data_IF_925087224838
#
_entry.id   IF_925087224838
#
_cell.length_a   1.000
_cell.length_b   1.000
_cell.length_c   1.000
_cell.angle_alpha   90.00
_cell.angle_beta   90.00
_cell.angle_gamma   90.00
#
_symmetry.space_group_name_H-M   'P 1'
#
loop_
_entity.id
_entity.type
_entity.pdbx_description
1 polymer ?
#
# COMPACT_ATOMS: atom_id res chain seq x y z
N UNK A 1 -32.88 -29.94 21.16
CA UNK A 1 -32.00 -28.63 20.78
C UNK A 1 -30.78 -28.89 19.37
N UNK A 2 -31.65 -29.02 18.57
CA UNK A 2 -31.27 -29.20 17.44
C UNK A 2 -29.44 -28.61 16.85
N UNK A 3 -28.56 -29.30 17.07
CA UNK A 3 -26.83 -28.70 16.29
C UNK A 3 -26.66 -28.69 14.95
N UNK A 4 -27.19 -27.69 14.26
CA UNK A 4 -27.01 -27.12 13.11
C UNK A 4 -25.80 -26.79 12.51
N UNK A 5 -24.37 -27.09 13.43
CA UNK A 5 -23.54 -26.97 12.59
C UNK A 5 -22.51 -27.81 12.27
N UNK A 6 -23.27 -29.01 11.12
CA UNK A 6 -22.61 -30.01 10.29
C UNK A 6 -21.69 -29.58 9.20
N UNK A 7 -20.35 -28.90 9.28
CA UNK A 7 -19.73 -28.47 8.63
C UNK A 7 -19.34 -29.66 7.40
N UNK A 8 -19.83 -29.39 6.00
CA UNK A 8 -19.51 -30.44 4.85
C UNK A 8 -18.35 -30.78 4.52
N UNK A 9 -17.67 -31.71 4.37
CA UNK A 9 -16.75 -32.11 4.06
C UNK A 9 -16.58 -32.23 2.46
N UNK A 10 -15.39 -31.16 1.74
CA UNK A 10 -15.42 -31.12 0.45
C UNK A 10 -14.57 -31.51 0.07
N UNK A 11 -14.47 -33.08 -0.55
CA UNK A 11 -13.03 -33.19 -1.23
C UNK A 11 -12.39 -32.46 -2.36
N UNK A 12 -11.21 -32.46 -2.08
CA UNK A 12 -10.61 -31.54 -2.25
C UNK A 12 -9.73 -32.20 -3.78
N UNK A 13 -9.96 -31.52 -5.60
CA UNK A 13 -9.22 -32.67 -6.56
C UNK A 13 -8.20 -31.36 -7.00
N UNK A 14 -6.77 -31.93 -7.50
CA UNK A 14 -5.84 -31.14 -7.64
C UNK A 14 -5.73 -30.46 -9.33
N UNK A 15 -6.85 -30.58 -9.73
CA UNK A 15 -7.14 -30.43 -10.88
C UNK A 15 -7.92 -29.18 -10.87
N UNK A 16 -7.12 -28.13 -11.90
CA UNK A 16 -7.92 -26.44 -11.68
C UNK A 16 -8.90 -26.61 -12.99
N UNK A 17 -10.00 -26.65 -13.56
CA UNK A 17 -10.98 -26.97 -14.45
C UNK A 17 -10.34 -25.77 -15.06
N UNK A 18 -10.71 -25.02 -16.29
CA UNK A 18 -10.54 -23.87 -16.87
C UNK A 18 -11.64 -22.83 -16.94
N UNK A 19 -12.77 -22.91 -16.71
CA UNK A 19 -13.90 -22.48 -16.40
C UNK A 19 -14.43 -22.25 -14.63
N UNK A 20 -13.53 -22.64 -13.46
CA UNK A 20 -13.51 -22.15 -12.57
C UNK A 20 -12.45 -21.53 -12.44
N UNK A 21 -11.32 -21.47 -12.95
CA UNK A 21 -10.27 -20.11 -12.95
C UNK A 21 -11.08 -19.07 -13.97
N UNK A 22 -11.51 -19.36 -14.76
CA UNK A 22 -12.00 -18.01 -14.96
C UNK A 22 -13.41 -17.06 -14.40
N UNK A 23 -13.99 -18.12 -13.36
CA UNK A 23 -14.81 -17.21 -12.35
C UNK A 23 -14.03 -17.04 -10.81
N UNK A 24 -12.67 -17.43 -10.85
CA UNK A 24 -11.88 -16.98 -9.65
C UNK A 24 -11.15 -16.09 -10.29
N UNK A 25 -10.94 -15.89 -11.51
CA UNK A 25 -9.88 -14.19 -12.27
C UNK A 25 -11.45 -13.24 -12.01
N UNK A 26 -12.48 -13.62 -12.56
CA UNK A 26 -13.38 -12.67 -12.53
C UNK A 26 -13.83 -12.02 -11.01
N UNK A 27 -13.84 -12.79 -10.04
CA UNK A 27 -13.74 -12.46 -8.45
C UNK A 27 -12.78 -11.99 -7.90
N UNK A 28 -11.37 -12.11 -8.48
CA UNK A 28 -10.14 -11.66 -7.63
C UNK A 28 -10.27 -10.14 -7.77
N UNK A 29 -10.64 -9.64 -9.03
CA UNK A 29 -10.74 -8.35 -9.19
C UNK A 29 -12.29 -7.38 -8.82
N UNK A 30 -13.43 -8.38 -8.24
CA UNK A 30 -14.35 -7.72 -8.20
C UNK A 30 -14.11 -7.20 -6.84
N UNK A 31 -14.92 -5.60 -6.64
CA UNK A 31 -14.67 -4.44 -5.96
C UNK A 31 -16.15 -5.13 -4.37
N UNK A 32 -17.33 -5.91 -5.26
CA UNK A 32 -17.96 -6.24 -4.29
C UNK A 32 -17.89 -7.50 -3.00
N UNK A 33 -16.42 -8.13 -3.61
CA UNK A 33 -15.74 -8.75 -1.72
C UNK A 33 -15.48 -8.13 -0.82
N UNK A 34 -15.12 -6.71 -1.19
CA UNK A 34 -14.77 -5.77 -0.20
C UNK A 34 -13.74 -6.84 0.63
N UNK A 35 -12.54 -7.52 0.25
CA UNK A 35 -11.48 -8.25 0.27
C UNK A 35 -10.79 -6.94 1.61
N UNK A 36 -9.86 -7.73 2.40
CA UNK A 36 -9.19 -7.58 3.36
C UNK A 36 -8.09 -8.56 3.62
N UNK A 37 -6.87 -8.33 3.91
CA UNK A 37 -5.51 -8.58 4.26
C UNK A 37 -5.86 -9.03 6.05
N UNK A 38 -5.06 -10.13 5.76
CA UNK A 38 -5.52 -10.86 7.28
C UNK A 38 -3.68 -12.21 7.06
N UNK A 39 -3.62 -12.18 8.21
CA UNK A 39 -2.44 -13.20 8.68
C UNK A 39 -2.94 -15.04 8.98
N UNK A 40 -2.80 -15.28 7.41
CA UNK A 40 -2.95 -16.87 7.73
C UNK A 40 -1.97 -17.80 8.72
N UNK A 41 -2.46 -18.27 9.55
CA UNK A 41 -1.82 -18.90 10.66
C UNK A 41 -0.51 -17.64 12.01
N UNK A 42 -1.38 -16.88 11.59
CA UNK A 42 0.11 -15.50 12.36
C UNK A 42 1.07 -15.52 11.64
N UNK A 43 1.32 -15.65 10.17
CA UNK A 43 2.42 -15.47 9.62
C UNK A 43 2.18 -14.98 8.13
N UNK A 44 1.76 -15.48 7.07
CA UNK A 44 1.67 -15.12 5.34
C UNK A 44 0.27 -14.58 5.27
N UNK A 45 0.62 -13.22 5.04
CA UNK A 45 -0.34 -12.59 4.72
C UNK A 45 -1.48 -12.93 3.10
N UNK A 46 -2.74 -12.81 3.49
CA UNK A 46 -3.50 -13.25 2.73
C UNK A 46 -5.00 -12.57 2.90
N UNK A 47 -5.81 -12.55 1.22
CA UNK A 47 -6.50 -11.93 1.60
C UNK A 47 -8.48 -12.51 1.66
N UNK A 48 -8.76 -12.35 2.42
CA UNK A 48 -10.21 -12.80 2.82
C UNK A 48 -11.52 -12.32 2.81
N UNK A 49 -12.84 -12.55 2.50
CA UNK A 49 -13.61 -12.28 2.54
C UNK A 49 -14.72 -13.13 3.10
N UNK A 50 -16.10 -12.58 3.12
CA UNK A 50 -16.89 -12.98 4.04
C UNK A 50 -18.03 -14.07 2.75
N UNK A 51 -18.35 -15.14 2.49
CA UNK A 51 -19.50 -16.02 1.75
C UNK A 51 -20.68 -15.47 0.85
N UNK A 52 -21.22 -14.48 1.65
CA UNK A 52 -22.36 -13.88 1.57
C UNK A 52 -21.99 -13.18 0.32
N UNK A 53 -20.59 -12.22 0.37
CA UNK A 53 -20.02 -11.20 -0.38
C UNK A 53 -19.56 -11.93 -2.17
N UNK A 54 -19.51 -13.39 -2.23
CA UNK A 54 -18.91 -14.29 -3.48
C UNK A 54 -20.89 -14.05 -4.07
N UNK A 55 -21.33 -14.89 -3.18
CA UNK A 55 -22.82 -15.07 -3.70
C UNK A 55 -23.35 -13.83 -4.44
N UNK A 56 -23.41 -12.81 -3.83
CA UNK A 56 -23.75 -11.20 -4.47
C UNK A 56 -22.98 -10.93 -5.62
N UNK A 57 -21.90 -11.52 -5.43
CA UNK A 57 -21.16 -11.38 -7.09
C UNK A 57 -21.21 -11.84 -8.04
N UNK A 58 -21.64 -13.16 -7.50
CA UNK A 58 -22.08 -13.99 -8.26
C UNK A 58 -23.56 -14.09 -9.34
N UNK A 59 -24.27 -13.64 -8.38
CA UNK A 59 -25.59 -12.83 -9.03
C UNK A 59 -25.37 -11.49 -9.46
N UNK A 60 -24.84 -10.67 -9.02
CA UNK A 60 -24.34 -9.41 -9.95
C UNK A 60 -24.49 -9.47 -11.55
N UNK A 61 -24.92 -8.26 -12.00
CA UNK A 61 -24.96 -8.21 -13.55
C UNK A 61 -24.14 -7.78 -14.15
N UNK A 62 -22.80 -7.18 -13.45
CA UNK A 62 -21.60 -7.74 -14.17
C UNK A 62 -21.34 -9.24 -14.27
N UNK A 63 -21.99 -10.16 -13.33
CA UNK A 63 -21.08 -11.43 -13.72
C UNK A 63 -22.16 -11.93 -15.22
N UNK A 64 -23.90 -11.37 -15.35
CA UNK A 64 -24.37 -11.67 -16.49
C UNK A 64 -23.67 -11.32 -17.35
N UNK A 65 -23.49 -9.91 -17.42
CA UNK A 65 -23.03 -9.33 -18.64
C UNK A 65 -21.83 -9.92 -19.14
N UNK A 66 -21.15 -10.17 -18.73
CA UNK A 66 -19.44 -11.19 -18.51
C UNK A 66 -20.05 -12.26 -19.23
N UNK A 67 -20.73 -13.29 -18.54
CA UNK A 67 -21.30 -14.25 -19.11
C UNK A 67 -22.20 -14.65 -20.29
N UNK A 68 -22.70 -13.44 -20.77
CA UNK A 68 -23.26 -13.59 -22.06
C UNK A 68 -22.31 -13.30 -23.06
N UNK A 69 -21.04 -13.21 -22.95
CA UNK A 69 -19.78 -13.09 -23.70
C UNK A 69 -19.70 -15.00 -24.04
N UNK A 70 -19.78 -15.40 -25.06
CA UNK A 70 -19.16 -17.31 -25.10
C UNK A 70 -17.73 -17.02 -24.89
N UNK A 71 -17.04 -16.26 -25.38
CA UNK A 71 -15.61 -16.16 -25.08
C UNK A 71 -14.82 -16.45 -23.20
N UNK A 72 -15.87 -16.08 -22.46
CA UNK A 72 -15.36 -15.73 -21.36
C UNK A 72 -15.70 -16.92 -20.87
N UNK A 73 -16.14 -17.92 -21.04
CA UNK A 73 -15.94 -19.54 -20.49
C UNK A 73 -16.85 -19.30 -19.11
N UNK A 74 -17.61 -18.28 -18.82
CA UNK A 74 -18.04 -18.40 -17.32
C UNK A 74 -19.02 -19.29 -16.93
N UNK A 75 -19.24 -20.02 -16.20
CA UNK A 75 -20.24 -20.82 -15.35
C UNK A 75 -21.78 -20.27 -15.67
N UNK A 76 -22.99 -20.71 -15.76
CA UNK A 76 -24.18 -19.58 -15.74
C UNK A 76 -24.57 -19.80 -14.06
N UNK A 77 -24.76 -18.96 -13.56
CA UNK A 77 -25.27 -18.82 -12.50
C UNK A 77 -26.63 -18.12 -12.60
N UNK A 78 -27.81 -18.42 -12.29
CA UNK A 78 -29.44 -18.18 -12.04
C UNK A 78 -29.88 -18.00 -10.64
N UNK A 79 -29.67 -19.20 -10.38
CA UNK A 79 -30.12 -18.87 -8.17
C UNK A 79 -29.01 -19.32 -7.53
N UNK A 80 -29.32 -19.07 -6.10
CA UNK A 80 -28.57 -18.87 -4.93
C UNK A 80 -27.68 -20.11 -4.91
N UNK A 81 -28.60 -21.18 -5.61
CA UNK A 81 -27.93 -22.55 -5.17
C UNK A 81 -26.90 -22.98 -6.23
N UNK A 82 -26.79 -22.23 -7.49
CA UNK A 82 -25.80 -22.71 -8.41
C UNK A 82 -24.79 -21.86 -8.10
N UNK A 83 -24.77 -20.66 -7.57
CA UNK A 83 -24.04 -19.62 -6.75
C UNK A 83 -23.36 -20.32 -6.21
N UNK A 84 -24.27 -21.51 -5.37
CA UNK A 84 -23.25 -22.13 -3.75
C UNK A 84 -22.71 -23.46 -4.59
N UNK A 85 -23.06 -24.25 -5.58
CA UNK A 85 -22.37 -25.04 -6.30
C UNK A 85 -21.13 -24.62 -6.84
N UNK A 86 -21.07 -23.37 -7.52
CA UNK A 86 -20.00 -22.72 -8.01
C UNK A 86 -18.59 -22.19 -7.08
N UNK A 87 -19.46 -22.04 -6.13
CA UNK A 87 -18.48 -21.93 -4.76
C UNK A 87 -17.73 -23.18 -4.10
N UNK A 88 -18.61 -24.53 -4.38
CA UNK A 88 -18.39 -25.17 -3.74
C UNK A 88 -16.92 -25.88 -4.57
N UNK A 89 -17.24 -25.80 -5.96
CA UNK A 89 -15.83 -26.09 -7.39
C UNK A 89 -14.51 -25.11 -6.75
N UNK A 90 -14.61 -23.89 -6.53
CA UNK A 90 -13.69 -23.01 -6.14
C UNK A 90 -13.09 -23.81 -4.67
N UNK A 91 -13.96 -24.35 -4.08
CA UNK A 91 -13.06 -24.90 -2.66
C UNK A 91 -12.39 -26.27 -3.23
N UNK A 92 -13.08 -27.02 -3.84
CA UNK A 92 -12.27 -28.33 -4.61
C UNK A 92 -11.80 -27.88 -5.20
N UNK A 93 -11.29 -27.32 -5.88
CA UNK A 93 -9.80 -26.65 -6.81
C UNK A 93 -8.56 -25.96 -6.44
N UNK A 94 -9.13 -25.94 -4.54
CA UNK A 94 -8.36 -25.24 -3.96
C UNK A 94 -8.14 -23.70 -3.99
N UNK A 95 -8.69 -23.03 -4.78
CA UNK A 95 -8.37 -21.93 -4.97
C UNK A 95 -8.81 -20.83 -3.75
N UNK A 96 -9.98 -21.04 -2.66
CA UNK A 96 -10.53 -20.48 -1.65
C UNK A 96 -10.12 -21.70 -0.44
N UNK A 97 -9.76 -21.21 0.36
CA UNK A 97 -9.73 -22.14 1.62
C UNK A 97 -10.53 -21.84 2.92
N UNK A 98 -11.36 -22.23 3.58
CA UNK A 98 -12.37 -21.84 4.41
C UNK A 98 -11.23 -21.85 5.94
N UNK A 99 -11.72 -20.40 6.24
CA UNK A 99 -10.59 -19.80 7.43
C UNK A 99 -11.66 -19.03 8.53
N UNK A 100 -11.06 -19.27 9.85
CA UNK A 100 -12.02 -18.84 10.95
C UNK A 100 -11.03 -17.39 11.18
N UNK A 101 -11.43 -16.59 11.31
CA UNK A 101 -11.03 -14.69 11.94
C UNK A 101 -10.88 -15.05 13.67
N UNK A 102 -9.40 -15.12 13.90
CA UNK A 102 -9.58 -15.30 15.53
C UNK A 102 -9.77 -14.18 15.93
N UNK A 103 -9.86 -13.24 17.34
CA UNK A 103 -10.36 -13.04 18.14
C UNK A 103 -9.00 -12.69 19.17
N UNK A 104 -8.90 -11.87 19.73
CA UNK A 104 -7.53 -12.03 20.30
C UNK A 104 -7.04 -12.69 21.58
N UNK A 105 -8.28 -12.72 22.34
CA UNK A 105 -8.28 -13.83 23.06
C UNK A 105 -7.90 -15.63 22.83
N UNK A 106 -8.63 -15.58 21.37
CA UNK A 106 -8.61 -16.96 21.13
C UNK A 106 -7.42 -17.11 20.47
N UNK A 107 -6.15 -16.27 20.03
CA UNK A 107 -5.10 -16.10 18.91
C UNK A 107 -4.00 -17.05 20.12
N UNK A 108 -3.91 -16.88 21.36
CA UNK A 108 -3.21 -17.11 22.44
C UNK A 108 -3.70 -18.78 23.09
N UNK A 109 -4.94 -18.87 22.76
CA UNK A 109 -5.92 -20.06 22.87
C UNK A 109 -5.21 -20.98 22.25
N UNK A 110 -5.15 -20.84 20.62
CA UNK A 110 -4.52 -21.84 19.61
C UNK A 110 -3.41 -22.23 19.37
N UNK A 111 -2.25 -21.00 19.55
CA UNK A 111 -1.18 -21.42 19.97
C UNK A 111 -0.49 -20.12 20.64
N UNK A 112 0.23 -20.78 21.53
CA UNK A 112 0.81 -19.49 22.64
C UNK A 112 2.06 -18.83 22.07
N UNK A 113 3.05 -19.01 20.85
CA UNK A 113 3.54 -18.49 20.34
C UNK A 113 3.17 -17.35 19.34
N UNK A 114 2.09 -17.54 19.08
CA UNK A 114 1.17 -16.00 17.93
C UNK A 114 0.91 -14.62 18.67
N UNK A 115 1.67 -13.93 18.08
CA UNK A 115 1.61 -12.70 18.53
C UNK A 115 0.63 -11.62 18.42
N UNK A 116 -0.36 -11.09 18.21
CA UNK A 116 -1.66 -10.64 18.01
C UNK A 116 -0.96 -9.64 17.40
N UNK A 117 -1.47 -9.01 15.97
CA UNK A 117 -1.16 -8.05 15.40
C UNK A 117 -2.54 -7.43 15.44
N UNK A 118 -2.47 -5.43 15.76
CA UNK A 118 -3.40 -5.07 15.97
C UNK A 118 -3.74 -4.39 14.49
N UNK A 119 -3.03 -4.23 13.84
CA UNK A 119 -3.86 -3.69 12.04
C UNK A 119 -3.89 -5.03 11.33
N UNK A 120 -3.53 -5.93 11.26
CA UNK A 120 -4.40 -7.43 10.35
C UNK A 120 -5.06 -8.25 11.24
N UNK A 121 -6.42 -8.87 11.19
CA UNK A 121 -6.61 -10.13 12.07
C UNK A 121 -5.61 -10.83 11.57
N UNK A 122 -5.48 -12.46 12.45
CA UNK A 122 -5.16 -13.70 12.57
C UNK A 122 -6.41 -14.16 11.59
N UNK A 123 -6.07 -15.22 10.72
CA UNK A 123 -6.87 -16.19 10.50
C UNK A 123 -6.58 -17.50 10.98
N UNK A 124 -7.38 -18.18 10.98
CA UNK A 124 -6.68 -19.96 11.50
C UNK A 124 -7.53 -20.65 10.15
N UNK A 125 -6.81 -21.95 9.55
CA UNK A 125 -7.60 -22.37 8.23
C UNK A 125 -8.17 -23.41 9.20
N UNK A 126 -9.27 -23.90 8.98
CA UNK A 126 -10.58 -25.15 9.47
C UNK A 126 -10.76 -26.02 7.98
N UNK A 127 -10.84 -27.17 8.78
CA UNK A 127 -10.99 -28.78 8.03
C UNK A 127 -12.69 -28.91 7.42
N UNK A 128 -13.12 -28.09 8.07
CA UNK A 128 -14.54 -28.31 7.79
C UNK A 128 -15.42 -26.65 7.10
N UNK A 129 -15.90 -26.74 5.70
CA UNK A 129 -16.34 -25.80 5.18
C UNK A 129 -17.70 -25.65 5.97
N UNK A 130 -17.63 -24.42 6.04
CA UNK A 130 -18.96 -23.84 6.44
C UNK A 130 -20.20 -22.85 5.25
N UNK A 131 -20.94 -22.91 5.01
CA UNK A 131 -21.11 -22.25 3.72
C UNK A 131 -22.64 -21.45 4.72
N UNK A 132 -22.12 -20.91 5.81
CA UNK A 132 -23.31 -20.06 6.53
C UNK A 132 -22.61 -18.71 5.77
N UNK A 133 -23.92 -17.65 5.09
CA UNK A 133 -23.30 -16.60 5.03
C UNK A 133 -22.05 -15.52 5.72
N UNK A 134 -22.15 -15.59 7.03
CA UNK A 134 -21.18 -14.62 7.16
C UNK A 134 -19.83 -15.64 7.98
N UNK A 135 -19.30 -16.74 7.27
CA UNK A 135 -18.22 -17.81 7.29
C UNK A 135 -17.40 -16.63 6.49
N UNK A 136 -16.00 -17.09 6.93
CA UNK A 136 -14.78 -16.38 6.23
C UNK A 136 -13.94 -17.71 5.50
N UNK A 137 -13.44 -16.68 4.29
CA UNK A 137 -12.54 -17.66 3.33
C UNK A 137 -11.85 -16.98 2.76
N UNK A 138 -10.54 -17.44 2.51
CA UNK A 138 -9.49 -16.34 1.82
C UNK A 138 -8.84 -17.18 0.77
N UNK A 139 -8.26 -16.24 -0.11
CA UNK A 139 -7.77 -16.52 -1.81
C UNK A 139 -6.79 -17.55 -1.64
N UNK A 140 -6.65 -18.66 -2.23
CA UNK A 140 -4.81 -19.22 -2.03
C UNK A 140 -4.57 -18.87 -3.65
N UNK A 141 -5.40 -18.67 -4.53
CA UNK A 141 -5.28 -18.35 -6.16
C UNK A 141 -4.89 -16.67 -6.07
N UNK A 142 -3.85 -17.04 -6.71
CA UNK A 142 -3.30 -15.72 -7.46
C UNK A 142 -3.40 -16.00 -8.82
N UNK A 143 -4.06 -14.18 -9.35
CA UNK A 143 -3.99 -14.55 -10.74
C UNK A 143 -2.81 -13.65 -11.44
N UNK A 144 -2.56 -14.59 -12.40
CA UNK A 144 -1.40 -14.52 -12.85
C UNK A 144 -1.12 -12.62 -13.69
N UNK A 145 -0.52 -11.79 -13.34
CA UNK A 145 0.12 -10.94 -13.63
C UNK A 145 0.27 -11.02 -15.40
N UNK A 146 -0.82 -10.60 -16.31
CA UNK A 146 -0.32 -10.46 -17.79
C UNK A 146 0.57 -9.70 -18.87
N UNK A 147 1.02 -9.06 -17.53
CA UNK A 147 2.37 -8.02 -18.27
C UNK A 147 3.64 -9.25 -17.64
N UNK A 148 3.29 -10.22 -17.32
CA UNK A 148 5.02 -11.06 -16.73
C UNK A 148 5.75 -11.22 -17.62
N UNK A 149 4.85 -12.08 -18.72
CA UNK A 149 5.20 -12.56 -19.88
C UNK A 149 6.01 -11.36 -21.06
N UNK A 150 5.29 -9.93 -21.06
CA UNK A 150 6.20 -8.81 -21.86
C UNK A 150 7.02 -8.53 -20.82
N UNK A 151 7.15 -8.50 -19.66
CA UNK A 151 8.32 -8.17 -19.31
C UNK A 151 9.61 -9.24 -19.19
N UNK A 152 9.23 -10.73 -19.71
CA UNK A 152 10.24 -11.35 -19.46
C UNK A 152 10.70 -11.13 -21.20
N UNK A 153 9.91 -10.86 -21.98
CA UNK A 153 10.30 -11.16 -23.15
C UNK A 153 11.23 -9.79 -23.63
N UNK A 154 10.64 -8.39 -22.85
CA UNK A 154 11.70 -7.15 -22.51
C UNK A 154 12.81 -7.22 -22.32
N UNK A 155 13.09 -8.14 -21.27
CA UNK A 155 14.31 -8.43 -20.58
C UNK A 155 15.18 -8.89 -21.16
N UNK A 156 14.38 -10.57 -22.02
CA UNK A 156 15.33 -10.96 -22.54
C UNK A 156 15.87 -10.01 -24.32
N UNK A 157 15.34 -9.07 -24.79
CA UNK A 157 15.37 -8.50 -25.70
C UNK A 157 16.46 -7.52 -25.31
N UNK A 158 16.26 -7.28 -24.16
CA UNK A 158 17.20 -5.71 -23.67
C UNK A 158 18.62 -6.57 -23.45
N UNK A 159 18.53 -7.75 -23.04
CA UNK A 159 19.95 -8.60 -22.84
C UNK A 159 20.62 -8.95 -24.10
N UNK A 160 19.67 -9.31 -25.03
CA UNK A 160 20.45 -9.65 -26.45
C UNK A 160 20.76 -8.22 -27.37
N UNK A 161 19.74 -7.03 -26.86
CA UNK A 161 20.66 -5.59 -27.39
C UNK A 161 22.13 -5.24 -26.87
N UNK A 162 21.77 -5.71 -25.58
CA UNK A 162 23.40 -5.44 -24.69
C UNK A 162 24.57 -6.21 -25.73
N UNK A 163 24.53 -7.23 -25.88
CA UNK A 163 25.23 -8.80 -25.90
C UNK A 163 25.70 -8.04 -27.76
N UNK A 164 24.78 -7.85 -29.09
CA UNK A 164 24.82 -7.24 -29.91
C UNK A 164 25.38 -5.76 -29.94
N UNK A 165 25.90 -5.23 -28.88
CA UNK A 165 26.71 -3.63 -29.08
C UNK A 165 27.49 -3.64 -29.95
N UNK A 166 28.57 -4.62 -29.92
CA UNK A 166 29.47 -4.77 -31.23
C UNK A 166 28.79 -4.47 -32.47
N UNK A 167 27.59 -4.68 -33.14
CA UNK A 167 27.06 -5.16 -34.01
C UNK A 167 26.23 -3.35 -34.09
N UNK A 168 25.99 -2.74 -33.19
CA UNK A 168 24.99 -1.60 -33.52
C UNK A 168 25.81 -0.48 -34.40
N UNK A 169 25.06 0.54 -35.31
CA UNK A 169 25.19 1.36 -35.56
C UNK A 169 26.38 2.35 -35.33
N UNK A 170 27.54 2.91 -35.76
CA UNK A 170 28.30 4.06 -35.22
C UNK A 170 27.63 5.09 -34.36
N UNK A 171 27.00 5.37 -35.40
CA UNK A 171 26.27 7.02 -34.41
C UNK A 171 25.43 6.09 -33.07
N UNK A 172 25.03 4.98 -32.72
CA UNK A 172 24.55 4.82 -31.32
C UNK A 172 25.34 4.49 -30.45
N UNK A 173 26.89 3.72 -31.08
CA UNK A 173 28.00 4.05 -29.87
C UNK A 173 28.48 4.91 -29.86
N UNK A 174 28.67 6.18 -30.24
CA UNK A 174 29.19 7.73 -29.81
C UNK A 174 28.07 8.00 -29.49
N UNK A 175 26.56 7.73 -29.25
CA UNK A 175 25.61 8.21 -28.55
C UNK A 175 26.10 7.60 -26.87
N UNK A 176 26.08 6.29 -26.62
CA UNK A 176 26.49 5.53 -25.66
C UNK A 176 27.89 6.61 -25.09
N UNK A 177 28.62 6.44 -26.14
CA UNK A 177 30.50 7.20 -25.37
C UNK A 177 30.02 8.24 -24.94
N UNK A 178 28.97 9.61 -25.63
CA UNK A 178 28.69 10.74 -24.65
C UNK A 178 27.93 10.58 -23.44
N UNK A 179 26.94 9.67 -23.01
CA UNK A 179 26.07 9.70 -22.27
C UNK A 179 27.09 9.04 -20.94
N UNK A 180 27.94 8.22 -21.29
CA UNK A 180 28.99 8.02 -20.18
C UNK A 180 29.80 8.70 -19.93
N UNK A 181 30.40 10.01 -21.05
CA UNK A 181 31.11 10.86 -20.42
C UNK A 181 30.61 12.25 -19.26
N UNK A 182 28.93 12.17 -19.57
CA UNK A 182 28.05 12.76 -19.39
C UNK A 182 27.95 12.74 -17.93
N UNK A 183 27.49 11.16 -17.71
CA UNK A 183 27.45 10.64 -16.69
C UNK A 183 28.18 10.68 -15.44
N UNK A 184 29.98 10.68 -15.78
CA UNK A 184 30.76 10.38 -15.33
C UNK A 184 30.97 11.58 -14.81
N UNK A 185 30.92 12.82 -15.61
CA UNK A 185 31.04 13.79 -15.47
C UNK A 185 29.93 14.61 -14.55
N UNK A 186 28.57 14.92 -14.31
CA UNK A 186 27.79 14.87 -13.08
C UNK A 186 28.49 14.06 -11.78
N UNK A 187 28.77 12.53 -12.26
CA UNK A 187 29.56 11.69 -10.79
C UNK A 187 30.82 12.64 -10.34
N UNK A 188 31.35 13.00 -11.64
CA UNK A 188 33.50 13.85 -10.72
C UNK A 188 32.26 15.12 -9.90
N UNK A 189 31.50 16.15 -11.37
CA UNK A 189 30.87 16.98 -10.08
C UNK A 189 30.15 17.35 -8.45
N UNK A 190 29.63 15.88 -8.41
CA UNK A 190 28.88 15.10 -7.25
C UNK A 190 30.28 15.29 -6.15
N UNK A 191 31.30 14.09 -6.60
CA UNK A 191 32.58 14.30 -6.05
C UNK A 191 33.02 15.60 -5.33
N UNK A 192 33.19 16.50 -6.44
CA UNK A 192 33.82 17.94 -6.58
C UNK A 192 33.14 18.52 -5.02
N UNK A 193 31.81 18.76 -5.45
CA UNK A 193 30.96 19.24 -4.10
C UNK A 193 31.30 18.71 -3.20
N UNK A 194 31.37 17.45 -3.18
CA UNK A 194 31.51 16.63 -1.92
C UNK A 194 33.09 17.42 -1.09
N UNK A 195 33.96 16.93 -2.02
CA UNK A 195 35.40 17.52 -1.66
C UNK A 195 35.55 18.79 -1.16
N UNK A 196 34.96 20.13 -2.19
CA UNK A 196 34.87 21.44 -1.09
C UNK A 196 34.13 21.15 0.31
N UNK A 197 32.72 20.66 0.30
CA UNK A 197 32.12 20.69 1.20
C UNK A 197 32.95 20.51 2.33
N UNK A 198 33.60 19.14 2.57
CA UNK A 198 34.27 18.77 3.53
C UNK A 198 35.65 19.45 3.71
N UNK A 199 36.30 19.87 2.72
CA UNK A 199 37.01 21.75 3.03
C UNK A 199 36.97 22.59 3.66
N UNK A 200 35.63 22.96 3.45
CA UNK A 200 35.04 24.38 4.08
C UNK A 200 35.09 24.22 5.68
N UNK A 201 34.10 22.84 5.59
CA UNK A 201 33.26 21.87 7.09
C UNK A 201 35.04 22.06 7.68
N UNK A 202 35.97 21.35 7.39
CA UNK A 202 37.02 21.50 8.24
C UNK A 202 38.01 22.81 8.62
N UNK A 203 38.06 23.44 7.73
CA UNK A 203 38.56 25.41 7.95
C UNK A 203 37.68 25.69 8.78
N UNK A 204 36.32 25.72 8.77
CA UNK A 204 35.26 26.05 9.43
C UNK A 204 35.30 25.84 10.84
N UNK A 205 35.28 24.65 10.92
CA UNK A 205 36.10 24.27 12.64
C UNK A 205 37.00 24.64 13.74
N UNK A 206 37.82 25.12 12.69
CA UNK A 206 39.39 25.80 13.45
C UNK A 206 39.14 27.51 13.12
N UNK A 207 38.17 27.62 12.50
CA UNK A 207 38.27 29.27 12.38
C UNK A 207 37.07 29.68 13.71
N UNK A 208 35.85 28.91 13.18
CA UNK A 208 34.55 29.39 13.58
C UNK A 208 34.00 28.76 14.92
N UNK A 209 33.27 29.46 15.85
CA UNK A 209 32.94 28.92 16.83
C UNK A 209 31.72 27.68 16.83
N UNK A 210 31.23 27.56 15.37
CA UNK A 210 29.89 27.21 14.75
C UNK A 210 30.36 26.48 13.16
N UNK A 211 30.63 25.04 13.28
CA UNK A 211 30.99 24.99 11.93
C UNK A 211 30.11 25.04 10.83
N UNK A 212 30.47 25.50 9.98
CA UNK A 212 29.92 26.15 8.26
C UNK A 212 29.45 24.80 7.51
N UNK A 213 28.41 24.86 6.48
CA UNK A 213 27.95 23.77 6.06
C UNK A 213 27.41 23.83 4.69
N UNK A 214 28.04 23.71 4.20
CA UNK A 214 27.72 24.22 2.48
C UNK A 214 26.93 22.60 1.79
N UNK A 215 25.66 23.65 1.26
CA UNK A 215 24.57 22.32 0.28
C UNK A 215 24.01 21.27 1.65
N UNK A 216 23.30 22.29 2.68
CA UNK A 216 22.89 20.83 4.18
C UNK A 216 22.06 20.10 3.49
N UNK A 217 21.18 20.33 2.45
CA UNK A 217 20.32 19.07 1.55
C UNK A 217 21.08 18.36 0.39
N UNK A 218 22.16 17.80 0.36
CA UNK A 218 22.73 17.52 -0.88
C UNK A 218 22.48 16.00 -0.94
N UNK A 219 22.34 15.45 0.41
CA UNK A 219 22.63 14.37 0.24
C UNK A 219 21.20 13.67 1.33
N UNK A 220 20.18 14.97 1.64
CA UNK A 220 19.04 14.53 2.36
C UNK A 220 17.95 14.03 1.19
N UNK A 221 16.91 13.02 1.43
CA UNK A 221 15.73 12.76 0.59
C UNK A 221 14.63 14.11 -0.25
N UNK A 222 15.35 14.74 -0.86
CA UNK A 222 14.70 15.87 -1.88
C UNK A 222 15.18 15.86 -3.15
N UNK A 223 14.15 16.36 -4.01
CA UNK A 223 14.82 16.50 -5.31
C UNK A 223 15.86 17.48 -5.68
N UNK A 224 16.53 17.28 -7.04
CA UNK A 224 17.50 17.39 -6.82
C UNK A 224 17.93 19.34 -7.51
N UNK A 225 16.71 19.96 -7.32
CA UNK A 225 16.77 21.81 -7.01
C UNK A 225 16.67 21.54 -5.62
N UNK A 226 16.22 20.98 -4.92
CA UNK A 226 15.61 21.32 -3.71
C UNK A 226 17.03 20.97 -2.66
N UNK A 227 18.14 20.35 -3.55
CA UNK A 227 19.14 19.81 -2.96
C UNK A 227 20.19 21.22 -2.89
N UNK A 228 19.88 21.49 -3.66
CA UNK A 228 21.08 22.97 -3.99
C UNK A 228 20.21 24.30 -3.41
N UNK A 229 19.46 23.90 -2.07
CA UNK A 229 18.49 25.18 -1.61
C UNK A 229 18.27 24.65 -0.20
N UNK A 230 19.25 25.59 0.88
CA UNK A 230 19.55 27.02 0.58
C UNK A 230 21.28 26.37 0.27
N UNK A 231 21.51 27.60 -0.22
CA UNK A 231 23.28 27.20 -0.58
C UNK A 231 24.12 27.31 0.69
N UNK A 232 23.67 27.63 2.01
CA UNK A 232 24.56 26.95 2.97
C UNK A 232 23.86 27.21 4.32
N UNK A 233 24.47 26.65 4.93
CA UNK A 233 23.49 26.53 6.64
C UNK A 233 24.60 26.78 7.81
N UNK A 234 24.68 27.16 8.99
CA UNK A 234 25.43 26.98 10.17
C UNK A 234 24.90 25.93 11.27
N UNK A 235 26.09 25.24 11.34
CA UNK A 235 25.39 23.86 12.30
C UNK A 235 25.19 24.60 13.72
N UNK A 236 23.88 24.46 13.81
CA UNK A 236 22.84 24.75 15.53
C UNK A 236 23.51 24.29 16.48
N UNK A 237 24.23 24.26 17.38
CA UNK A 237 24.68 23.31 18.45
C UNK A 237 23.20 22.63 18.90
N UNK A 238 23.43 21.06 18.54
CA UNK A 238 22.59 20.37 19.03
C UNK A 238 21.81 20.43 20.57
N UNK A 239 20.68 21.13 20.77
CA UNK A 239 20.17 21.19 21.85
C UNK A 239 19.90 19.93 22.47
N UNK A 240 20.20 19.61 23.54
CA UNK A 240 20.02 18.19 24.71
C UNK A 240 18.94 18.13 24.01
N UNK A 241 17.76 17.11 23.14
CA UNK A 241 16.27 16.88 23.89
C UNK A 241 16.21 16.67 24.99
N UNK A 242 15.71 18.04 25.78
CA UNK A 242 15.10 17.95 26.44
C UNK A 242 13.35 17.07 26.98
N UNK A 243 13.60 16.24 27.58
CA UNK A 243 12.64 15.22 27.13
C UNK A 243 11.03 15.83 27.48
N UNK A 244 10.05 15.68 26.77
CA UNK A 244 8.68 16.21 26.66
C UNK A 244 8.10 15.70 28.34
N UNK A 245 8.29 15.85 29.35
CA UNK A 245 7.41 15.83 30.22
C UNK A 245 6.62 17.32 30.74
N UNK A 246 5.55 17.36 30.23
CA UNK A 246 4.03 17.94 30.89
C UNK A 246 3.98 19.03 32.11
N UNK A 247 3.89 19.96 31.48
CA UNK A 247 2.53 20.79 32.40
C UNK A 247 2.34 22.34 32.04
N UNK A 248 0.98 22.50 31.60
CA UNK A 248 0.48 23.49 31.91
C UNK A 248 0.83 24.85 33.13
N UNK A 249 0.48 26.05 32.91
CA UNK A 249 -0.78 26.50 32.78
C UNK A 249 -0.48 28.73 33.36
N UNK A 250 -1.05 29.62 32.77
CA UNK A 250 -0.91 30.99 32.67
C UNK A 250 -0.40 31.89 32.98
N UNK A 251 -0.21 33.03 32.60
CA UNK A 251 -1.34 34.20 32.24
C UNK A 251 -0.80 35.14 31.49
N UNK A 252 -1.03 36.15 30.28
CA UNK A 252 -2.11 37.08 30.01
C UNK A 252 -1.01 38.20 29.73
N UNK A 253 -1.25 38.96 28.73
CA UNK A 253 -1.52 40.22 27.76
C UNK A 253 -1.09 41.54 28.35
N UNK A 254 -1.07 42.70 27.37
CA UNK A 254 -1.09 43.02 25.72
C UNK A 254 0.08 43.60 25.51
N UNK A 255 0.08 44.02 24.33
CA UNK A 255 0.15 46.04 23.41
C UNK A 255 1.89 45.75 23.05
N UNK A 256 2.20 46.27 21.74
CA UNK A 256 1.40 47.41 21.11
C UNK A 256 1.95 47.42 19.48
N UNK A 257 0.62 47.82 18.31
CA UNK A 257 0.91 48.05 16.92
C UNK A 257 1.54 49.45 16.86
N UNK A 258 2.15 50.02 16.27
CA UNK A 258 1.33 50.24 14.60
C UNK A 258 1.93 50.04 13.66
N UNK A 259 1.45 49.67 12.58
CA UNK A 259 0.95 50.62 11.16
C UNK A 259 1.80 51.18 10.64
N UNK A 260 1.98 50.70 9.06
CA UNK A 260 2.12 51.62 7.37
C UNK A 260 1.79 50.95 6.31
N UNK A 261 0.43 50.73 5.77
CA UNK A 261 0.10 50.33 4.48
C UNK A 261 0.70 50.90 3.55
N UNK A 262 0.67 50.62 1.98
CA UNK A 262 0.07 50.58 0.63
C UNK A 262 -0.11 49.62 0.10
N UNK A 263 -1.52 49.60 -0.24
CA UNK A 263 -2.43 49.09 -1.03
C UNK A 263 -1.94 49.45 -2.60
N UNK A 264 -2.24 48.91 -3.57
CA UNK A 264 -3.15 47.76 -4.49
C UNK A 264 -2.28 47.56 -5.91
N UNK A 265 -2.94 46.61 -6.53
CA UNK A 265 -3.40 46.09 -7.81
C UNK A 265 -4.10 44.78 -8.27
N UNK A 266 -4.72 43.98 -7.86
CA UNK A 266 -5.83 43.58 -8.70
C UNK A 266 -5.60 42.52 -9.26
N UNK A 267 -5.59 41.42 -9.73
CA UNK A 267 -6.75 40.85 -10.40
C UNK A 267 -7.09 39.15 -10.43
N UNK A 268 -8.87 39.06 -9.94
CA UNK A 268 -9.19 37.45 -9.94
C UNK A 268 -8.82 36.19 -9.53
N UNK A 269 -9.59 35.33 -8.99
CA UNK A 269 -10.74 34.98 -8.46
C UNK A 269 -10.84 33.71 -8.82
N UNK A 270 -11.26 33.24 -7.68
CA UNK A 270 -12.07 31.74 -7.73
C UNK A 270 -12.13 30.86 -6.41
N UNK A 271 -13.63 31.29 -5.95
CA UNK A 271 -14.16 31.34 -4.95
C UNK A 271 -14.19 29.55 -4.71
N UNK A 272 -13.60 28.97 -2.91
CA UNK A 272 -14.14 28.16 -2.28
C UNK A 272 -14.88 28.48 -1.34
N UNK A 273 -15.92 28.27 -1.16
CA UNK A 273 -17.02 28.36 -0.17
C UNK A 273 -16.76 26.99 1.04
N UNK A 274 -16.03 27.37 2.38
CA UNK A 274 -16.03 26.44 3.18
C UNK A 274 -17.25 26.97 4.59
N UNK A 275 -18.03 25.68 4.60
CA UNK A 275 -19.09 26.22 5.54
C UNK A 275 -18.55 25.65 6.74
N UNK A 276 -18.71 27.02 8.03
CA UNK A 276 -18.70 26.93 9.60
C UNK A 276 -19.81 25.65 10.12
N UNK A 277 -18.83 24.28 10.43
CA UNK A 277 -19.41 23.17 11.00
C UNK A 277 -18.89 23.42 12.92
N UNK A 278 -19.76 24.09 13.78
CA UNK A 278 -19.63 23.81 15.27
C UNK A 278 -19.38 22.74 15.76
N UNK A 279 -18.76 22.57 16.37
CA UNK A 279 -18.16 21.29 16.94
C UNK A 279 -18.90 21.23 18.26
N UNK A 280 -20.18 20.56 18.23
CA UNK A 280 -20.85 20.35 19.42
C UNK A 280 -20.33 19.22 21.01
N UNK A 281 -20.33 19.60 21.74
CA UNK A 281 -19.84 19.16 23.54
C UNK A 281 -20.90 18.38 23.66
N UNK A 282 -21.13 17.01 23.97
CA UNK A 282 -21.42 16.46 24.95
C UNK A 282 -21.85 16.38 26.18
N UNK A 283 -22.36 16.94 26.93
CA UNK A 283 -22.42 16.68 28.26
C UNK A 283 -23.01 15.33 29.04
N UNK A 284 -23.13 15.08 30.09
CA UNK A 284 -23.23 13.78 30.43
C UNK A 284 -24.02 14.53 31.65
N UNK A 285 -25.19 14.07 32.22
CA UNK A 285 -25.94 14.63 32.83
C UNK A 285 -26.08 12.91 33.77
N UNK A 286 -25.14 13.02 34.80
CA UNK A 286 -25.99 12.30 35.92
C UNK A 286 -27.07 12.33 36.40
N UNK A 287 -27.84 11.48 36.68
CA UNK A 287 -29.04 11.03 37.47
C UNK A 287 -28.82 10.43 38.76
N UNK A 288 -28.99 11.23 39.64
CA UNK A 288 -28.95 11.05 41.55
C UNK A 288 -30.36 10.62 41.67
N UNK A 289 -30.65 9.24 42.94
CA UNK A 289 -32.12 8.94 43.04
C UNK A 289 -32.94 9.48 43.20
#
# INVERSE_FOLDING_TARGET
>A
MADRNQGVPVSTSGERSPETINVANFLRDNKTLKQRTGLLNNSEDVEFFRYKRIVRALLSDEYKSKQANPKAGLIPVANEQDATKVFISLIQSQMVIPVQKLHFHEIKQTNKSWKPNRQKPTLKNITKANLEPDSYFAWTYAKPNPFVVLYSILLLVGVFAVILFPLWPDFMKIGVWYISIAMLGLLGLFFLIAIVRLIIYIISLVIFPKPFWLYPNLFEDCGVIESFKPLYAWEEPKKPKKGKKSAKKAAEIPSTEPLSNSNAAASSGAEKTDGNVSKRKVVLEEVED
#
